data_IF_246048018773
#
_entry.id   IF_246048018773
#
_cell.length_a   1.000
_cell.length_b   1.000
_cell.length_c   1.000
_cell.angle_alpha   90.00
_cell.angle_beta   90.00
_cell.angle_gamma   90.00
#
_symmetry.space_group_name_H-M   'P 1'
#
loop_
_entity.id
_entity.type
_entity.pdbx_description
1 polymer ?
#
# COMPACT_ATOMS: atom_id res chain seq x y z
N UNK A 1 -6.74 -10.09 -13.17
CA UNK A 1 -5.85 -11.07 -13.44
C UNK A 1 -5.70 -11.37 -11.73
N UNK A 2 -4.92 -10.97 -10.51
CA UNK A 2 -4.53 -11.48 -9.58
C UNK A 2 -6.34 -12.22 -8.89
N UNK A 3 -7.29 -12.22 -8.84
CA UNK A 3 -8.65 -12.56 -8.47
C UNK A 3 -8.81 -13.98 -8.96
N UNK A 4 -8.64 -14.30 -10.22
CA UNK A 4 -8.58 -15.33 -11.00
C UNK A 4 -7.23 -16.58 -10.45
N UNK A 5 -6.38 -15.88 -10.38
CA UNK A 5 -5.01 -15.95 -10.17
C UNK A 5 -5.54 -17.06 -8.58
N UNK A 6 -5.57 -16.54 -7.32
CA UNK A 6 -5.66 -16.86 -5.98
C UNK A 6 -6.56 -17.49 -5.93
N UNK A 7 -8.33 -16.84 -6.65
CA UNK A 7 -8.97 -17.75 -5.69
C UNK A 7 -10.39 -18.25 -7.40
N UNK A 8 -9.47 -18.30 -7.77
CA UNK A 8 -10.40 -18.44 -9.57
C UNK A 8 -11.72 -17.99 -10.02
N UNK A 9 -11.94 -16.53 -9.17
CA UNK A 9 -12.84 -15.85 -8.69
C UNK A 9 -12.94 -15.20 -10.77
N UNK A 10 -13.79 -14.68 -11.11
CA UNK A 10 -13.47 -14.29 -12.48
C UNK A 10 -15.63 -13.66 -12.86
N UNK A 11 -15.05 -12.16 -13.66
CA UNK A 11 -16.26 -11.46 -14.10
C UNK A 11 -15.92 -10.64 -14.82
N UNK A 12 -17.01 -9.59 -15.73
CA UNK A 12 -16.43 -8.86 -17.28
C UNK A 12 -15.51 -7.79 -16.22
N UNK A 13 -15.93 -7.14 -14.92
CA UNK A 13 -15.49 -6.16 -14.53
C UNK A 13 -14.61 -6.48 -13.17
N UNK A 14 -13.93 -5.84 -12.46
CA UNK A 14 -13.12 -5.89 -10.99
C UNK A 14 -14.59 -5.94 -10.15
N UNK A 15 -15.75 -5.56 -10.04
CA UNK A 15 -16.56 -5.66 -9.27
C UNK A 15 -17.47 -6.69 -9.21
N UNK A 16 -17.59 -7.86 -10.30
CA UNK A 16 -18.56 -8.61 -10.66
C UNK A 16 -17.41 -9.90 -10.38
N UNK A 17 -15.99 -9.60 -10.75
CA UNK A 17 -14.70 -10.96 -9.45
C UNK A 17 -14.90 -10.75 -8.31
N UNK A 18 -15.16 -9.67 -7.37
CA UNK A 18 -15.19 -9.79 -6.69
C UNK A 18 -16.82 -10.33 -5.98
N UNK A 19 -17.35 -10.17 -6.39
CA UNK A 19 -18.95 -10.68 -6.47
C UNK A 19 -19.01 -11.97 -6.38
N UNK A 20 -18.41 -12.60 -7.14
CA UNK A 20 -17.76 -14.44 -8.24
C UNK A 20 -17.05 -14.59 -7.15
N UNK A 21 -16.52 -14.26 -6.05
CA UNK A 21 -16.00 -15.03 -4.72
C UNK A 21 -16.75 -15.35 -3.73
N UNK A 22 -17.28 -16.72 -3.34
CA UNK A 22 -17.68 -17.42 -2.51
C UNK A 22 -17.24 -16.95 -1.07
N UNK A 23 -15.72 -16.94 -0.96
CA UNK A 23 -14.90 -17.36 0.05
C UNK A 23 -15.32 -15.65 0.98
N UNK A 24 -15.76 -14.45 0.02
CA UNK A 24 -16.02 -13.10 0.50
C UNK A 24 -17.35 -13.27 1.33
N UNK A 25 -18.12 -13.97 1.17
CA UNK A 25 -19.42 -14.11 1.58
C UNK A 25 -19.64 -14.09 3.50
N UNK A 26 -20.74 -12.92 3.22
CA UNK A 26 -20.44 -12.92 4.93
C UNK A 26 -19.60 -12.32 5.86
N UNK A 27 -18.30 -11.77 5.33
CA UNK A 27 -17.48 -11.03 5.64
C UNK A 27 -17.92 -9.75 5.64
N UNK A 28 -18.17 -9.07 6.79
CA UNK A 28 -18.63 -7.37 7.09
C UNK A 28 -17.39 -6.76 7.87
N UNK A 29 -17.76 -5.53 7.58
CA UNK A 29 -16.81 -4.38 8.21
C UNK A 29 -16.72 -4.12 9.02
N UNK A 30 -15.73 -3.62 10.07
CA UNK A 30 -15.83 -3.75 11.29
C UNK A 30 -16.69 -2.24 11.72
N UNK A 31 -17.47 -2.56 13.15
CA UNK A 31 -18.46 -1.94 13.13
C UNK A 31 -17.51 -0.58 13.79
N UNK A 32 -16.60 0.20 14.03
CA UNK A 32 -16.02 1.51 13.99
C UNK A 32 -14.24 1.26 12.94
N UNK A 33 -14.56 2.65 12.94
CA UNK A 33 -13.35 3.23 11.80
C UNK A 33 -11.80 2.89 12.43
N UNK A 34 -12.09 3.09 13.89
CA UNK A 34 -10.77 2.69 14.94
C UNK A 34 -10.38 0.76 14.57
N UNK A 35 -9.43 0.60 13.65
CA UNK A 35 -9.18 -0.81 12.82
C UNK A 35 -8.18 -0.39 12.41
N UNK A 36 -7.63 -1.89 12.18
CA UNK A 36 -6.35 -2.46 11.78
C UNK A 36 -6.34 -1.96 10.23
N UNK A 37 -7.72 -2.14 9.52
CA UNK A 37 -7.86 -1.61 7.73
C UNK A 37 -7.57 -0.23 7.40
N UNK A 38 -7.05 0.67 8.70
CA UNK A 38 -6.59 2.34 8.85
C UNK A 38 -5.05 2.43 9.77
N UNK A 39 -5.54 2.28 10.89
CA UNK A 39 -4.18 1.94 12.07
C UNK A 39 -2.79 1.06 11.13
N UNK A 40 -3.18 0.22 10.68
CA UNK A 40 -2.01 -0.80 9.60
C UNK A 40 -1.76 0.00 8.33
N UNK A 41 -3.07 -0.56 7.07
CA UNK A 41 -2.78 -0.75 6.05
C UNK A 41 -2.21 0.71 5.55
N UNK A 42 -2.76 2.00 6.41
CA UNK A 42 -2.51 3.29 5.73
C UNK A 42 -1.36 3.58 5.94
N UNK A 43 -0.23 3.71 6.87
CA UNK A 43 0.65 4.18 7.34
C UNK A 43 1.50 2.97 6.98
N UNK A 44 1.60 1.52 7.26
CA UNK A 44 2.20 0.30 6.23
C UNK A 44 2.27 0.21 4.88
N UNK A 45 1.18 0.29 4.15
CA UNK A 45 1.05 0.09 2.97
C UNK A 45 0.95 1.29 2.10
N UNK A 46 0.12 2.23 2.34
CA UNK A 46 -0.59 3.40 1.52
C UNK A 46 0.52 4.26 1.70
N UNK A 47 1.47 4.93 2.70
CA UNK A 47 2.18 6.12 2.65
C UNK A 47 3.48 5.21 1.92
N UNK A 48 4.01 4.12 2.16
CA UNK A 48 5.32 3.41 1.62
C UNK A 48 5.13 3.48 -0.30
N UNK A 49 3.92 3.15 -0.57
CA UNK A 49 3.73 2.93 -1.91
C UNK A 49 3.46 4.46 -2.72
N UNK A 50 2.81 5.23 -1.66
CA UNK A 50 2.53 7.08 -1.78
C UNK A 50 4.26 7.44 -2.12
N UNK A 51 5.27 7.18 -1.37
CA UNK A 51 6.22 7.50 -1.29
C UNK A 51 7.29 7.27 -2.43
N UNK A 52 7.11 5.67 -2.64
CA UNK A 52 7.70 5.34 -4.09
C UNK A 52 7.23 6.26 -5.50
N UNK A 53 6.38 6.27 -5.43
CA UNK A 53 5.66 6.83 -6.58
C UNK A 53 5.75 7.85 -6.68
N UNK A 54 5.81 9.06 -5.79
CA UNK A 54 6.60 10.26 -5.79
C UNK A 54 7.90 10.53 -5.79
N UNK A 55 8.80 9.75 -5.54
CA UNK A 55 9.99 9.57 -5.82
C UNK A 55 10.50 9.23 -7.03
N UNK A 56 9.75 8.29 -8.07
CA UNK A 56 9.90 7.86 -9.09
C UNK A 56 9.36 8.53 -9.90
N UNK A 57 8.45 9.81 -9.98
CA UNK A 57 7.56 10.47 -10.74
C UNK A 57 6.61 9.57 -11.39
N UNK A 58 5.62 9.03 -10.51
CA UNK A 58 4.39 8.04 -10.90
C UNK A 58 3.22 8.89 -10.09
N UNK A 59 2.37 9.17 -10.85
CA UNK A 59 1.16 10.02 -9.78
C UNK A 59 0.67 8.92 -8.92
N UNK A 60 0.33 9.57 -7.78
CA UNK A 60 -0.16 8.89 -6.42
C UNK A 60 -1.41 9.57 -6.34
N UNK A 61 -2.14 10.32 -6.98
CA UNK A 61 -3.50 11.54 -6.69
C UNK A 61 -4.50 10.65 -5.84
N UNK A 62 -5.05 9.25 -6.16
CA UNK A 62 -5.91 8.61 -5.35
C UNK A 62 -5.28 7.77 -3.78
N UNK A 63 -4.09 7.83 -4.16
CA UNK A 63 -3.39 6.91 -3.13
C UNK A 63 -3.37 8.17 -2.10
N UNK A 64 -2.75 9.01 -2.42
CA UNK A 64 -2.61 10.24 -1.51
C UNK A 64 -4.00 10.98 -0.89
N UNK A 65 -5.42 11.16 -1.95
CA UNK A 65 -6.60 11.32 -1.20
C UNK A 65 -7.65 10.19 -0.16
N UNK A 66 -6.89 9.34 -0.64
CA UNK A 66 -7.34 7.77 0.78
C UNK A 66 -6.30 8.34 1.71
N UNK A 67 -5.46 8.87 1.68
CA UNK A 67 -4.35 8.81 2.89
C UNK A 67 -5.15 10.19 3.65
N UNK A 68 -4.87 10.86 3.39
CA UNK A 68 -6.20 11.99 3.75
C UNK A 68 -7.29 12.02 4.21
N UNK A 69 -8.33 11.44 3.61
CA UNK A 69 -9.37 11.34 4.41
C UNK A 69 -9.05 9.81 6.10
N UNK A 70 -7.59 9.15 5.61
CA UNK A 70 -7.62 8.69 6.77
C UNK A 70 -7.40 9.49 8.18
N UNK A 71 -6.13 10.07 7.34
CA UNK A 71 -5.53 11.04 8.56
C UNK A 71 -6.60 12.16 9.35
N UNK A 72 -7.63 12.63 8.31
CA UNK A 72 -8.79 13.47 9.00
C UNK A 72 -9.77 12.39 9.74
N UNK A 73 -9.94 11.24 9.51
CA UNK A 73 -11.14 10.28 10.45
C UNK A 73 -10.09 10.14 11.22
N UNK A 74 -9.32 9.75 11.57
CA UNK A 74 -8.15 9.91 12.83
C UNK A 74 -7.49 10.40 13.42
N UNK A 75 -7.45 12.40 12.81
CA UNK A 75 -7.03 13.48 13.20
C UNK A 75 -5.62 12.72 13.47
N UNK A 76 -4.88 12.17 12.85
CA UNK A 76 -3.07 11.26 12.86
C UNK A 76 -2.41 11.56 11.44
N UNK A 77 -1.63 12.17 11.34
CA UNK A 77 -0.26 12.49 10.63
C UNK A 77 0.01 11.02 10.04
N UNK A 78 -0.77 10.17 9.02
CA UNK A 78 0.09 9.04 8.67
C UNK A 78 0.98 9.32 7.50
N UNK A 79 1.20 10.23 6.82
CA UNK A 79 2.52 10.64 6.14
C UNK A 79 4.06 10.89 7.16
N UNK A 80 3.97 11.48 8.67
CA UNK A 80 4.60 11.55 9.38
C UNK A 80 4.92 10.04 10.11
N UNK A 81 3.55 9.71 10.48
CA UNK A 81 4.05 8.53 11.20
C UNK A 81 4.31 7.24 10.69
N UNK A 82 3.73 7.01 9.37
CA UNK A 82 4.05 6.01 8.67
C UNK A 82 5.29 5.36 7.78
N UNK A 83 5.72 4.55 6.98
CA UNK A 83 6.74 4.31 6.85
C UNK A 83 6.94 5.24 5.75
N UNK A 84 8.01 6.23 6.01
CA UNK A 84 9.06 7.20 4.77
C UNK A 84 10.11 6.23 3.96
N UNK A 85 10.39 6.80 3.33
CA UNK A 85 11.56 6.07 2.26
C UNK A 85 12.79 6.17 3.27
N UNK A 86 12.97 7.40 4.08
CA UNK A 86 13.96 7.26 5.05
C UNK A 86 13.97 6.47 6.16
N UNK A 87 12.77 6.14 6.70
CA UNK A 87 12.40 5.63 7.80
C UNK A 87 13.34 4.20 7.15
N UNK A 88 12.75 3.91 5.53
CA UNK A 88 13.09 2.03 5.17
C UNK A 88 15.14 2.88 4.61
N UNK A 89 15.59 3.71 4.92
CA UNK A 89 17.14 3.38 4.52
C UNK A 89 17.31 3.66 3.08
N UNK A 90 16.17 3.93 2.35
CA UNK A 90 16.33 3.67 1.07
C UNK A 90 16.41 5.15 -0.16
N UNK A 91 15.93 6.65 0.82
CA UNK A 91 15.28 7.60 0.40
C UNK A 91 16.51 8.23 -0.51
N UNK A 92 17.80 7.73 -0.69
CA UNK A 92 19.22 7.48 -1.54
C UNK A 92 19.40 7.12 -3.06
N UNK A 93 18.41 5.84 -2.80
CA UNK A 93 18.80 4.80 -3.57
C UNK A 93 18.08 5.44 -4.85
N UNK A 94 18.35 4.92 -6.25
CA UNK A 94 18.17 4.95 -7.69
C UNK A 94 17.38 3.35 -7.64
N UNK A 95 16.25 3.52 -8.67
CA UNK A 95 15.67 2.38 -9.01
C UNK A 95 16.62 1.30 -9.31
N UNK A 96 17.84 1.10 -9.89
CA UNK A 96 19.09 0.27 -10.20
C UNK A 96 19.29 -0.37 -8.60
N UNK A 97 19.79 0.61 -8.00
CA UNK A 97 20.33 0.08 -6.11
C UNK A 97 19.07 -0.47 -5.26
N UNK A 98 17.93 0.15 -5.35
CA UNK A 98 16.69 -0.03 -4.94
C UNK A 98 16.96 -1.73 -5.63
N UNK A 99 16.56 -2.09 -6.85
CA UNK A 99 16.45 -3.49 -7.14
C UNK A 99 17.28 -4.17 -6.78
N UNK A 100 19.05 -3.85 -6.97
CA UNK A 100 19.70 -4.89 -6.15
C UNK A 100 19.71 -5.26 -4.67
N UNK A 101 19.23 -4.02 -4.26
CA UNK A 101 19.06 -4.31 -2.81
C UNK A 101 18.43 -5.28 -1.96
N UNK A 102 17.06 -4.90 -2.89
CA UNK A 102 16.06 -5.98 -2.68
C UNK A 102 15.95 -7.65 -2.92
N UNK A 103 17.00 -7.43 -4.18
CA UNK A 103 17.33 -8.93 -4.79
C UNK A 103 18.25 -9.81 -4.19
N UNK A 104 19.59 -8.87 -4.00
CA UNK A 104 20.86 -9.35 -2.90
C UNK A 104 20.96 -9.40 -1.67
N UNK A 105 20.47 -8.45 -1.39
CA UNK A 105 20.26 -8.07 0.36
C UNK A 105 21.59 -6.95 0.59
N UNK A 106 21.78 -6.62 -0.40
CA UNK A 106 23.68 -5.65 -0.01
C UNK A 106 23.53 -4.25 0.24
N UNK A 107 23.30 -3.61 0.62
CA UNK A 107 23.52 -2.36 0.95
C UNK A 107 24.96 -1.29 -0.21
N UNK A 108 24.41 -0.55 -1.20
CA UNK A 108 25.03 0.06 -2.06
C UNK A 108 26.84 1.33 -0.96
N UNK A 109 25.85 1.13 0.40
CA UNK A 109 27.06 1.62 0.97
C UNK A 109 28.07 0.43 1.99
N UNK A 110 27.77 -0.65 1.11
CA UNK A 110 28.60 -1.51 1.99
C UNK A 110 29.89 -2.14 1.50
N UNK A 111 30.29 -1.24 0.45
CA UNK A 111 31.70 -1.72 -0.02
C UNK A 111 33.03 -0.67 0.81
#
# INVERSE_FOLDING_TARGET
EWLKMAYDATGENLYEAIQNQPGYRGIKAPSTLHHRYITEDVPMSLVPIMALGERFGVSVQNISAMISMACVIHQVDYCQRGRTLAKLGIDQMSVAELTRFVTEGKNPDDE
#
